data_IF_584577289150
#
_entry.id   IF_584577289150
#
_cell.length_a   1.000
_cell.length_b   1.000
_cell.length_c   1.000
_cell.angle_alpha   90.00
_cell.angle_beta   90.00
_cell.angle_gamma   90.00
#
_symmetry.space_group_name_H-M   'P 1'
#
loop_
_entity.id
_entity.type
_entity.pdbx_description
1 polymer ?
#
# COMPACT_ATOMS: atom_id res chain seq x y z
N UNK A 1 5.07 -26.04 -3.63
CA UNK A 1 5.29 -24.58 -4.20
C UNK A 1 4.31 -23.97 -4.33
N UNK A 2 3.40 -22.98 -3.29
CA UNK A 2 2.94 -21.40 -3.84
C UNK A 2 4.13 -20.66 -3.78
N UNK A 3 4.95 -20.37 -5.07
CA UNK A 3 5.65 -19.23 -5.02
C UNK A 3 4.74 -17.77 -5.07
N UNK A 4 4.66 -17.46 -3.60
CA UNK A 4 4.15 -15.83 -3.31
C UNK A 4 5.02 -14.84 -4.15
N UNK A 5 4.71 -14.15 -5.41
CA UNK A 5 5.57 -12.94 -5.32
C UNK A 5 5.78 -11.61 -4.67
N UNK A 6 7.16 -11.61 -4.59
CA UNK A 6 7.64 -10.15 -4.41
C UNK A 6 7.65 -8.85 -5.17
N UNK A 7 7.97 -7.90 -4.78
CA UNK A 7 7.89 -6.93 -5.20
C UNK A 7 6.76 -6.49 -6.04
N UNK A 8 5.53 -6.73 -5.82
CA UNK A 8 4.37 -6.80 -6.96
C UNK A 8 4.40 -5.14 -6.63
N UNK A 9 3.86 -4.63 -8.21
CA UNK A 9 4.08 -3.08 -8.15
C UNK A 9 2.35 -3.29 -8.50
N UNK A 10 1.49 -2.49 -7.82
CA UNK A 10 0.14 -2.48 -8.24
C UNK A 10 -0.25 -0.63 -8.39
N UNK A 11 -1.04 -0.15 -9.18
CA UNK A 11 -2.10 0.84 -9.47
C UNK A 11 -3.16 0.88 -8.55
N UNK A 12 -2.84 1.60 -7.03
CA UNK A 12 -3.87 1.87 -6.84
C UNK A 12 -4.99 2.95 -6.69
N UNK A 13 -4.53 4.21 -7.56
CA UNK A 13 -5.45 5.08 -8.34
C UNK A 13 -4.84 5.35 -9.25
N UNK A 14 -5.41 5.87 -10.35
CA UNK A 14 -5.14 6.39 -11.72
C UNK A 14 -5.09 7.69 -11.99
N UNK A 15 -4.49 8.63 -12.24
CA UNK A 15 -4.28 10.40 -12.44
C UNK A 15 -5.95 10.44 -13.28
N UNK A 16 -6.35 11.50 -12.65
CA UNK A 16 -8.18 11.99 -13.56
C UNK A 16 -9.21 11.02 -13.06
N UNK A 17 -8.89 10.08 -11.78
CA UNK A 17 -10.08 9.55 -11.40
C UNK A 17 -10.43 10.14 -10.00
N UNK A 18 -12.11 10.68 -10.20
CA UNK A 18 -12.64 11.96 -9.12
C UNK A 18 -13.32 11.01 -8.29
N UNK A 19 -12.67 11.74 -6.77
CA UNK A 19 -12.68 11.18 -5.39
C UNK A 19 -13.75 12.09 -4.58
N UNK A 20 -14.47 11.72 -3.78
CA UNK A 20 -15.07 12.92 -2.50
C UNK A 20 -14.12 12.91 -1.49
N UNK A 21 -13.76 14.47 -1.45
CA UNK A 21 -12.35 14.52 -0.48
C UNK A 21 -12.97 14.00 0.73
N UNK A 22 -11.90 13.09 1.46
CA UNK A 22 -11.61 12.12 2.46
C UNK A 22 -12.46 11.23 2.46
N UNK A 23 -13.00 10.98 1.29
CA UNK A 23 -13.17 9.24 1.18
C UNK A 23 -12.54 8.19 0.67
N UNK A 24 -11.73 7.25 1.44
CA UNK A 24 -10.78 6.18 1.49
C UNK A 24 -11.13 5.39 0.20
N UNK A 25 -10.08 5.25 -0.68
CA UNK A 25 -9.93 4.09 -2.05
C UNK A 25 -8.72 3.09 -0.86
N UNK A 26 -9.75 1.84 -1.17
CA UNK A 26 -8.91 0.60 -0.01
C UNK A 26 -8.60 -0.31 -1.16
N UNK A 27 -7.58 -1.06 -0.83
CA UNK A 27 -6.75 -1.77 -1.46
C UNK A 27 -6.59 -3.18 -0.90
N UNK A 28 -6.36 -4.35 -1.53
CA UNK A 28 -5.74 -5.66 -0.85
C UNK A 28 -6.94 -6.48 -0.65
N UNK A 29 -6.69 -7.55 -0.28
CA UNK A 29 -5.83 -8.09 0.91
C UNK A 29 -4.48 -8.60 0.24
N UNK A 30 -3.15 -7.77 1.40
CA UNK A 30 -2.03 -8.36 1.23
C UNK A 30 -1.38 -8.91 1.88
N UNK A 31 -1.33 -10.05 1.29
CA UNK A 31 -0.80 -11.33 1.82
C UNK A 31 0.58 -11.83 2.52
N UNK A 32 0.98 -12.16 3.55
CA UNK A 32 2.38 -12.44 3.62
C UNK A 32 2.55 -13.41 3.05
N UNK A 33 4.34 -13.64 2.53
CA UNK A 33 4.84 -14.64 1.74
C UNK A 33 5.58 -15.39 2.53
N UNK A 34 5.65 -15.25 3.30
CA UNK A 34 6.40 -16.09 4.37
C UNK A 34 5.47 -16.30 5.63
N UNK A 35 6.04 -17.32 6.31
CA UNK A 35 5.50 -17.78 7.83
C UNK A 35 5.90 -16.77 8.81
N UNK A 36 7.06 -16.94 8.76
CA UNK A 36 7.90 -15.68 9.76
C UNK A 36 8.10 -14.24 9.35
N UNK A 37 7.53 -13.93 8.67
CA UNK A 37 7.61 -12.06 8.08
C UNK A 37 6.80 -11.77 9.22
N UNK A 38 7.80 -10.58 9.82
CA UNK A 38 7.85 -9.54 11.10
C UNK A 38 6.60 -8.53 10.54
N UNK A 39 7.35 -7.78 9.56
CA UNK A 39 6.78 -6.60 9.15
C UNK A 39 6.63 -6.64 7.80
N UNK A 40 5.51 -5.79 6.99
CA UNK A 40 5.01 -5.48 5.51
C UNK A 40 5.51 -4.09 4.98
N UNK A 41 6.18 -3.81 4.08
CA UNK A 41 6.89 -2.78 4.13
C UNK A 41 5.45 -2.54 2.41
N UNK A 42 5.00 -1.22 2.50
CA UNK A 42 4.43 -0.38 1.61
C UNK A 42 5.07 0.46 0.73
N UNK A 43 5.97 0.38 0.07
CA UNK A 43 6.25 1.57 -0.68
C UNK A 43 5.38 2.50 -1.59
N UNK A 44 5.01 3.55 -1.87
CA UNK A 44 4.44 4.56 -2.38
C UNK A 44 5.03 5.39 -3.16
N UNK A 45 4.95 5.38 -4.48
CA UNK A 45 4.59 5.68 -5.48
C UNK A 45 3.80 6.54 -6.16
N UNK A 46 4.35 7.91 -6.76
CA UNK A 46 2.91 9.03 -7.47
C UNK A 46 3.84 8.86 -8.92
N UNK A 47 3.09 8.83 -10.36
CA UNK A 47 3.01 9.37 -11.74
C UNK A 47 2.88 11.05 -12.19
N UNK A 48 2.93 11.48 -12.78
CA UNK A 48 3.11 12.66 -12.94
C UNK A 48 2.39 12.44 -14.85
N UNK A 49 2.24 11.01 -15.16
CA UNK A 49 1.88 10.55 -16.52
C UNK A 49 0.53 10.41 -16.50
N UNK A 50 -0.04 10.81 -17.48
CA UNK A 50 -1.60 10.40 -18.05
C UNK A 50 -1.70 8.77 -18.19
N UNK A 51 -0.44 8.34 -18.65
CA UNK A 51 -0.27 6.85 -19.18
C UNK A 51 0.00 6.02 -17.46
N UNK A 52 -0.66 4.94 -17.15
CA UNK A 52 -0.20 4.51 -16.42
C UNK A 52 1.19 3.72 -16.36
N UNK A 53 2.02 4.21 -15.04
CA UNK A 53 3.27 3.49 -15.24
C UNK A 53 3.15 1.63 -15.36
N UNK A 54 4.88 1.29 -16.29
CA UNK A 54 4.84 -0.05 -16.02
C UNK A 54 5.64 -0.71 -15.27
N UNK A 55 6.70 0.30 -14.77
CA UNK A 55 7.62 0.17 -13.79
C UNK A 55 7.94 1.46 -12.62
N UNK A 56 8.52 1.33 -11.54
CA UNK A 56 8.81 1.96 -10.50
C UNK A 56 10.30 2.73 -10.93
N UNK A 57 10.42 2.94 -11.92
CA UNK A 57 11.64 3.34 -12.29
C UNK A 57 11.44 3.54 -13.88
N UNK A 58 10.21 3.74 -14.00
CA UNK A 58 9.53 4.74 -15.74
C UNK A 58 9.93 6.41 -15.09
N UNK A 59 10.79 7.31 -16.30
CA UNK A 59 11.04 8.64 -15.67
C UNK A 59 9.63 9.47 -15.02
N UNK A 60 8.57 9.29 -15.80
CA UNK A 60 7.67 9.71 -14.57
C UNK A 60 6.75 9.53 -13.92
N UNK A 61 7.68 8.27 -12.72
CA UNK A 61 7.60 7.73 -11.69
C UNK A 61 8.38 7.32 -10.43
N UNK A 62 7.84 8.10 -9.17
CA UNK A 62 8.94 8.78 -8.25
C UNK A 62 8.43 7.94 -7.27
N UNK A 63 9.18 8.28 -6.00
CA UNK A 63 9.08 7.37 -4.31
C UNK A 63 8.57 8.29 -3.78
N UNK A 64 7.57 7.94 -3.47
CA UNK A 64 6.98 9.24 -2.47
C UNK A 64 7.41 8.73 -0.72
N UNK A 65 7.30 7.51 -0.41
CA UNK A 65 7.61 6.88 0.95
C UNK A 65 7.26 5.77 1.24
N UNK A 66 7.28 5.18 2.15
CA UNK A 66 6.93 3.92 2.87
C UNK A 66 6.28 3.86 4.31
N UNK A 67 5.39 2.79 4.23
CA UNK A 67 4.22 2.29 5.34
C UNK A 67 4.87 0.90 5.75
N UNK A 68 5.98 1.26 6.60
CA UNK A 68 6.07 -0.56 7.14
C UNK A 68 5.27 -0.79 8.25
N UNK A 69 4.32 -2.03 7.96
CA UNK A 69 3.11 -2.47 9.06
C UNK A 69 4.25 -3.76 9.71
N UNK A 70 4.23 -3.67 11.08
CA UNK A 70 4.27 -4.40 12.05
C UNK A 70 3.77 -5.68 12.38
N UNK A 71 3.82 -7.10 12.04
CA UNK A 71 2.73 -8.35 11.92
C UNK A 71 2.44 -8.89 12.84
N UNK A 72 1.30 -9.27 13.62
CA UNK A 72 1.64 -10.05 15.15
C UNK A 72 2.29 -11.68 14.48
N UNK A 73 3.08 -12.37 15.59
CA UNK A 73 3.09 -13.76 15.65
C UNK A 73 2.05 -14.57 16.07
N UNK A 74 1.73 -15.08 14.54
CA UNK A 74 0.71 -16.26 14.54
C UNK A 74 1.08 -17.84 14.34
N UNK A 75 -0.20 -18.84 14.60
CA UNK A 75 0.51 -19.99 14.37
C UNK A 75 0.65 -20.00 12.86
N UNK A 76 1.91 -21.14 12.85
CA UNK A 76 2.24 -21.70 11.62
C UNK A 76 0.94 -22.01 10.97
N UNK A 77 0.86 -21.55 9.93
CA UNK A 77 -0.30 -21.71 8.95
C UNK A 77 -1.33 -20.88 9.05
N UNK A 78 -1.22 -19.75 9.91
CA UNK A 78 -2.42 -18.89 9.99
C UNK A 78 -1.63 -17.69 8.71
N UNK A 79 -2.84 -17.21 8.09
CA UNK A 79 -1.86 -16.26 6.99
C UNK A 79 -2.52 -15.25 7.56
N UNK A 80 -1.73 -14.19 7.45
CA UNK A 80 -1.56 -12.72 7.94
C UNK A 80 -1.95 -12.03 6.76
N UNK A 81 -2.78 -10.52 6.67
CA UNK A 81 -2.96 -9.92 5.65
C UNK A 81 -3.06 -8.17 6.23
N UNK A 82 -2.89 -7.31 5.15
CA UNK A 82 -3.00 -5.84 5.45
C UNK A 82 -4.13 -5.38 4.64
N UNK A 83 -4.79 -4.49 4.84
CA UNK A 83 -6.02 -3.86 3.76
C UNK A 83 -5.23 -2.51 3.87
N UNK A 84 -4.65 -1.83 2.57
CA UNK A 84 -3.98 -0.23 2.46
C UNK A 84 -5.22 0.40 2.16
N UNK A 85 -5.38 1.95 2.91
CA UNK A 85 -6.52 2.66 2.77
C UNK A 85 -5.78 4.49 2.04
N UNK A 86 -6.47 4.81 1.11
CA UNK A 86 -5.48 5.56 0.49
C UNK A 86 -6.73 7.15 0.71
N UNK A 87 -6.58 7.88 1.49
CA UNK A 87 -7.23 8.98 1.32
C UNK A 87 -6.94 10.21 1.34
N UNK A 88 -7.44 11.21 -0.07
CA UNK A 88 -7.11 12.23 -0.36
C UNK A 88 -7.18 13.42 0.44
N UNK A 89 -6.55 13.99 1.11
CA UNK A 89 -6.60 15.37 1.84
C UNK A 89 -6.66 16.65 1.10
N UNK A 90 -6.49 16.44 -0.36
CA UNK A 90 -6.16 17.51 -1.15
C UNK A 90 -4.73 18.36 -1.14
N UNK A 91 -4.03 18.39 -0.42
CA UNK A 91 -2.81 18.48 -0.60
C UNK A 91 -1.43 17.30 0.27
N UNK A 92 -2.46 16.76 0.93
CA UNK A 92 -1.66 15.70 1.56
C UNK A 92 -2.56 14.34 1.25
N UNK A 93 -1.81 13.19 0.79
CA UNK A 93 -1.93 11.90 1.00
C UNK A 93 -1.83 10.97 2.42
N UNK A 94 -2.90 10.69 3.02
CA UNK A 94 -3.29 9.80 3.69
C UNK A 94 -2.93 8.59 3.82
N UNK A 95 -1.99 7.42 4.16
CA UNK A 95 -2.57 6.39 3.93
C UNK A 95 -2.62 5.27 4.96
N UNK A 96 -3.48 4.17 5.04
CA UNK A 96 -3.90 3.69 6.70
C UNK A 96 -3.58 2.28 5.89
N UNK A 97 -2.85 1.52 6.84
CA UNK A 97 -3.12 0.16 6.72
C UNK A 97 -3.47 -0.47 8.03
N UNK A 98 -4.01 -1.63 7.84
CA UNK A 98 -5.47 -2.32 8.88
C UNK A 98 -4.57 -3.69 8.90
N UNK A 99 -3.97 -4.21 9.88
CA UNK A 99 -4.12 -5.69 9.82
C UNK A 99 -5.08 -6.46 10.16
N UNK A 100 -5.06 -7.61 9.30
CA UNK A 100 -6.73 -8.48 9.47
C UNK A 100 -6.37 -9.24 10.48
N UNK A 101 -5.24 -9.10 11.42
CA UNK A 101 -5.42 -10.28 13.23
C UNK A 101 -5.71 -9.61 14.06
N UNK A 102 -4.92 -8.52 14.33
CA UNK A 102 -5.00 -7.40 15.43
C UNK A 102 -6.01 -6.08 15.38
N UNK A 103 -6.55 -5.98 13.90
CA UNK A 103 -6.96 -4.85 13.47
C UNK A 103 -6.27 -3.65 13.67
N UNK A 104 -5.18 -3.74 14.21
CA UNK A 104 -4.11 -2.58 14.76
C UNK A 104 -4.12 -1.61 13.17
N UNK A 105 -3.86 0.02 13.02
CA UNK A 105 -3.68 0.43 11.84
C UNK A 105 -2.70 1.55 12.20
N UNK A 106 -1.98 1.58 11.27
CA UNK A 106 -0.47 2.25 10.91
C UNK A 106 -0.75 3.06 9.92
N UNK A 107 -0.86 4.23 10.13
CA UNK A 107 -0.95 5.47 9.41
C UNK A 107 0.85 6.13 8.76
N UNK A 108 0.77 6.91 7.88
CA UNK A 108 1.56 7.25 6.82
C UNK A 108 0.97 8.75 6.34
N UNK A 109 1.74 10.06 6.18
CA UNK A 109 1.01 10.97 5.36
C UNK A 109 2.13 11.82 4.54
N UNK A 110 1.77 11.96 2.94
CA UNK A 110 2.79 12.47 2.63
C UNK A 110 2.48 14.04 1.74
N UNK A 111 3.64 14.49 1.51
CA UNK A 111 3.25 15.46 0.77
C UNK A 111 2.33 15.26 -0.65
N UNK A 112 1.55 15.80 -1.29
CA UNK A 112 1.37 15.41 -2.51
C UNK A 112 1.61 16.63 -3.52
N UNK A 113 1.95 17.63 -3.28
CA UNK A 113 2.66 19.00 -3.90
C UNK A 113 3.85 18.95 -4.16
#
# INVERSE_FOLDING_TARGET
>A
NKDFCDDIFEICVRRGTTFKLHESQSKGPYETNRDDQETMDFDIYVSDSIKPPMYVTDDDCYYLGILTVELPKVKKGEKRSVFINFVFGGTELHVHATNSVNKEVTKASFDFL
#
